data_IF_963842243173
#
_entry.id   IF_963842243173
#
_cell.length_a   1.000
_cell.length_b   1.000
_cell.length_c   1.000
_cell.angle_alpha   90.00
_cell.angle_beta   90.00
_cell.angle_gamma   90.00
#
_symmetry.space_group_name_H-M   'P 1'
#
loop_
_entity.id
_entity.type
_entity.pdbx_description
1 polymer ?
#
# COMPACT_ATOMS: atom_id res chain seq x y z
N UNK A 1 -18.36 -8.18 9.74
CA UNK A 1 -18.80 -7.84 8.84
C UNK A 1 -18.68 -7.63 7.40
N UNK A 2 -19.55 -7.38 6.25
CA UNK A 2 -19.88 -7.59 4.89
C UNK A 2 -19.27 -6.41 4.55
N UNK A 3 -18.30 -6.18 3.94
CA UNK A 3 -17.61 -5.11 3.48
C UNK A 3 -17.63 -5.35 1.90
N UNK A 4 -18.27 -4.01 1.22
CA UNK A 4 -18.62 -3.89 0.08
C UNK A 4 -16.86 -4.36 -0.99
N UNK A 5 -16.00 -3.40 -0.30
CA UNK A 5 -15.02 -3.48 -1.03
C UNK A 5 -13.59 -4.52 -0.24
N UNK A 6 -13.40 -5.15 -1.20
CA UNK A 6 -12.09 -6.36 -0.65
C UNK A 6 -11.34 -5.77 -1.52
N UNK A 7 -9.86 -5.10 -0.56
CA UNK A 7 -8.82 -4.72 -0.94
C UNK A 7 -6.89 -5.55 -0.55
N UNK A 8 -6.89 -6.14 -1.24
CA UNK A 8 -5.83 -6.81 -1.38
C UNK A 8 -4.00 -6.74 -1.47
N UNK A 9 -3.03 -6.55 -0.61
CA UNK A 9 -1.72 -6.28 -1.07
C UNK A 9 -1.47 -7.88 -1.44
N UNK A 10 -0.71 -7.73 -2.76
CA UNK A 10 -0.17 -9.33 -3.53
C UNK A 10 1.30 -9.10 -2.75
N UNK A 11 1.70 -10.14 -1.38
CA UNK A 11 2.84 -10.21 -1.18
C UNK A 11 2.82 -10.89 -0.20
N UNK A 12 4.07 -11.80 -0.13
CA UNK A 12 4.48 -12.53 1.20
C UNK A 12 4.00 -11.90 2.58
N UNK A 13 2.85 -12.67 3.27
CA UNK A 13 2.55 -12.25 4.52
C UNK A 13 2.62 -13.04 5.12
N UNK A 14 3.50 -13.01 6.46
CA UNK A 14 4.03 -13.85 7.12
C UNK A 14 2.63 -14.37 8.36
N UNK A 15 2.69 -15.73 8.29
CA UNK A 15 1.60 -16.90 9.32
C UNK A 15 1.38 -16.06 10.84
N UNK A 16 0.62 -14.89 11.15
CA UNK A 16 0.31 -15.05 12.82
C UNK A 16 -0.28 -15.96 13.31
N UNK A 17 0.64 -16.19 14.95
CA UNK A 17 0.41 -17.40 15.20
C UNK A 17 -0.65 -17.12 16.57
N UNK A 18 -0.97 -15.87 16.62
CA UNK A 18 -2.05 -15.15 17.67
C UNK A 18 -3.47 -14.79 16.91
N UNK A 19 -4.20 -14.96 17.24
CA UNK A 19 -5.28 -14.62 16.79
C UNK A 19 -6.02 -13.34 16.79
N UNK A 20 -5.36 -12.57 18.20
CA UNK A 20 -5.51 -11.32 18.73
C UNK A 20 -4.61 -10.23 17.92
N UNK A 21 -3.25 -10.40 17.29
CA UNK A 21 -2.35 -9.66 16.11
C UNK A 21 -2.59 -9.66 15.06
N UNK A 22 -2.76 -8.26 14.25
CA UNK A 22 -2.66 -7.81 13.15
C UNK A 22 -2.05 -8.45 12.34
N UNK A 23 -2.20 -9.19 10.99
CA UNK A 23 -0.84 -10.10 10.12
C UNK A 23 -0.02 -8.50 9.61
N UNK A 24 0.89 -9.30 10.52
CA UNK A 24 1.82 -8.24 8.99
C UNK A 24 2.94 -9.08 7.86
N UNK A 25 2.84 -8.06 7.00
CA UNK A 25 3.34 -8.01 5.77
C UNK A 25 4.66 -7.69 5.81
N UNK A 26 5.42 -8.36 5.05
CA UNK A 26 7.12 -7.98 4.94
C UNK A 26 7.36 -7.60 3.44
N UNK A 27 7.94 -6.19 3.16
CA UNK A 27 7.77 -5.48 1.61
C UNK A 27 9.71 -5.39 2.29
N UNK A 28 9.89 -5.59 0.63
CA UNK A 28 11.28 -5.32 0.14
C UNK A 28 11.14 -4.01 -0.45
N UNK A 29 11.88 -2.67 0.09
CA UNK A 29 12.48 -1.42 0.16
C UNK A 29 12.34 -1.56 -1.45
N UNK A 30 11.98 -0.32 -1.94
CA UNK A 30 11.81 -0.30 -3.65
C UNK A 30 11.81 -1.53 -4.37
N UNK A 31 10.82 -2.48 -4.03
CA UNK A 31 10.03 -3.24 -4.59
C UNK A 31 8.53 -2.95 -5.27
N UNK A 32 8.18 -3.36 -6.28
CA UNK A 32 6.67 -3.18 -6.70
C UNK A 32 5.80 -4.14 -6.01
N UNK A 33 4.86 -3.59 -5.34
CA UNK A 33 3.70 -4.61 -5.04
C UNK A 33 2.41 -4.53 -5.51
N UNK A 34 1.57 -5.53 -6.27
CA UNK A 34 0.24 -5.23 -6.97
C UNK A 34 -0.77 -5.10 -5.95
N UNK A 35 -1.80 -4.03 -6.16
CA UNK A 35 -2.97 -3.72 -5.23
C UNK A 35 -4.35 -4.16 -5.75
N UNK A 36 -5.01 -4.66 -5.48
CA UNK A 36 -6.06 -5.42 -6.02
C UNK A 36 -7.49 -4.80 -5.12
N UNK A 37 -8.18 -3.97 -5.71
CA UNK A 37 -9.27 -3.41 -4.93
C UNK A 37 -11.13 -3.74 -6.09
N UNK A 38 -11.49 -4.68 -5.05
CA UNK A 38 -12.55 -5.64 -5.53
C UNK A 38 -13.81 -4.61 -4.86
N UNK A 39 -14.68 -4.31 -5.90
CA UNK A 39 -15.99 -3.97 -5.40
C UNK A 39 -16.65 -5.35 -5.70
N UNK A 40 -17.62 -5.99 -4.36
CA UNK A 40 -18.27 -6.97 -4.37
C UNK A 40 -20.21 -6.90 -4.94
N UNK A 41 -20.36 -6.11 -5.53
CA UNK A 41 -21.71 -5.42 -5.52
C UNK A 41 -21.54 -5.20 -6.88
N UNK A 42 -20.06 -4.74 -8.05
CA UNK A 42 -20.72 -5.06 -9.25
C UNK A 42 -21.12 -3.31 -9.91
N UNK A 43 -21.87 -2.60 -8.77
CA UNK A 43 -22.78 -1.19 -8.91
C UNK A 43 -21.55 -0.58 -10.56
N UNK A 44 -22.25 -0.16 -11.23
CA UNK A 44 -21.36 0.67 -12.62
C UNK A 44 -21.84 2.35 -11.81
N UNK A 45 -20.82 2.41 -10.98
CA UNK A 45 -20.78 3.95 -10.53
C UNK A 45 -19.21 3.92 -10.15
N UNK A 46 -18.70 5.62 -10.11
CA UNK A 46 -17.39 5.76 -10.19
C UNK A 46 -17.36 6.22 -8.29
N UNK A 47 -15.61 5.26 -8.33
CA UNK A 47 -15.57 5.11 -6.98
C UNK A 47 -14.11 5.83 -6.34
N UNK A 48 -13.81 6.90 -5.77
CA UNK A 48 -12.48 7.28 -5.50
C UNK A 48 -12.01 6.86 -4.15
N UNK A 49 -11.04 5.97 -4.37
CA UNK A 49 -9.82 5.19 -3.12
C UNK A 49 -8.63 6.44 -3.01
N UNK A 50 -7.99 5.87 -1.84
CA UNK A 50 -7.46 6.83 -0.97
C UNK A 50 -6.09 5.64 -0.51
N UNK A 51 -4.79 5.21 -1.49
CA UNK A 51 -3.68 4.34 -0.83
C UNK A 51 -2.78 5.78 -0.34
N UNK A 52 -2.25 5.61 1.24
CA UNK A 52 -1.23 5.91 2.11
C UNK A 52 -0.34 5.45 2.98
N UNK A 53 0.57 5.58 3.46
CA UNK A 53 1.47 4.73 4.20
C UNK A 53 1.71 5.85 5.37
N UNK A 54 1.27 5.33 6.62
CA UNK A 54 1.23 6.38 7.60
C UNK A 54 1.38 5.37 8.97
N UNK A 55 1.80 6.01 10.35
CA UNK A 55 2.11 5.31 11.38
C UNK A 55 1.12 4.43 12.26
N UNK A 56 1.08 3.35 12.65
CA UNK A 56 0.82 2.49 13.00
C UNK A 56 0.07 2.88 14.82
N UNK A 57 1.30 3.43 15.48
CA UNK A 57 0.77 3.99 16.43
C UNK A 57 0.11 5.05 17.05
N UNK A 58 -0.47 5.44 17.58
CA UNK A 58 -1.10 6.53 18.14
C UNK A 58 -0.09 7.78 18.12
N UNK A 59 1.24 7.37 19.52
CA UNK A 59 2.19 7.87 19.36
C UNK A 59 3.34 8.51 18.71
N UNK A 60 3.40 7.77 17.44
CA UNK A 60 3.92 8.12 16.36
C UNK A 60 3.05 8.62 15.62
N UNK A 61 1.74 8.69 15.56
CA UNK A 61 0.90 9.85 14.89
C UNK A 61 1.12 11.34 15.15
N UNK A 62 1.27 11.57 16.35
CA UNK A 62 1.18 12.58 17.10
C UNK A 62 2.52 13.81 16.24
N UNK A 63 3.64 12.79 16.58
CA UNK A 63 5.00 13.42 15.75
C UNK A 63 5.12 12.72 14.50
N UNK A 64 4.05 12.80 13.62
CA UNK A 64 4.15 12.21 11.86
C UNK A 64 4.90 13.10 11.47
N UNK A 65 4.78 14.46 11.83
CA UNK A 65 5.44 15.49 10.94
C UNK A 65 6.69 15.52 10.76
N UNK A 66 7.29 15.66 11.91
CA UNK A 66 8.60 15.58 12.06
C UNK A 66 9.38 14.15 11.57
N UNK A 67 8.87 13.07 11.96
CA UNK A 67 9.56 11.91 10.88
C UNK A 67 9.53 11.81 9.41
N UNK A 68 8.40 12.56 9.06
CA UNK A 68 8.30 12.87 7.63
C UNK A 68 9.55 13.86 6.95
N UNK A 69 9.22 14.94 7.94
CA UNK A 69 10.21 15.88 7.74
C UNK A 69 11.74 14.97 7.44
N UNK A 70 12.27 14.31 8.96
CA UNK A 70 13.05 14.12 9.03
C UNK A 70 13.51 12.74 7.70
N UNK A 71 12.55 12.08 7.35
CA UNK A 71 12.74 11.19 5.88
C UNK A 71 12.65 12.15 5.00
N UNK A 72 12.39 13.16 4.42
CA UNK A 72 12.43 13.74 3.22
C UNK A 72 13.95 14.16 3.13
N UNK A 73 14.55 14.65 4.44
CA UNK A 73 16.19 15.61 4.31
C UNK A 73 16.95 14.92 3.96
N UNK A 74 16.62 13.25 4.32
CA UNK A 74 17.51 11.88 3.78
C UNK A 74 17.81 11.91 2.55
N UNK A 75 16.88 12.31 1.56
CA UNK A 75 16.74 11.74 0.15
C UNK A 75 17.64 12.67 -0.76
N UNK A 76 18.09 12.20 -1.37
CA UNK A 76 19.12 12.79 -2.71
C UNK A 76 17.86 13.62 -3.73
N UNK A 77 17.07 13.30 -4.00
CA UNK A 77 16.07 13.77 -5.02
C UNK A 77 14.63 14.73 -4.22
N UNK A 78 15.12 15.39 -4.96
CA UNK A 78 13.94 17.08 -5.06
C UNK A 78 13.00 16.29 -4.45
N UNK A 79 12.36 15.88 -5.39
CA UNK A 79 10.75 15.86 -5.27
C UNK A 79 10.79 14.08 -4.94
N UNK A 80 11.40 13.47 -3.92
CA UNK A 80 11.13 11.89 -3.67
C UNK A 80 10.09 11.71 -2.59
N UNK A 81 9.38 10.70 -3.30
CA UNK A 81 7.96 9.92 -2.42
C UNK A 81 7.85 8.74 -1.60
N UNK A 82 7.63 8.48 -0.89
CA UNK A 82 7.21 7.42 0.06
C UNK A 82 6.51 6.40 -0.41
N UNK A 83 5.66 6.71 -1.21
CA UNK A 83 4.90 5.88 -2.35
C UNK A 83 5.07 6.33 -3.97
N UNK A 84 5.03 5.54 -4.57
CA UNK A 84 4.95 5.24 -5.61
C UNK A 84 3.83 4.91 -6.55
N UNK A 85 2.75 5.52 -7.13
CA UNK A 85 1.73 4.36 -7.46
C UNK A 85 1.81 4.21 -9.11
N UNK A 86 1.93 3.25 -9.76
CA UNK A 86 1.94 3.58 -11.68
C UNK A 86 1.35 1.91 -11.43
N UNK A 87 1.16 2.00 -13.49
CA UNK A 87 0.27 1.03 -13.79
C UNK A 87 1.72 -0.15 -14.02
N UNK A 88 1.82 -1.26 -13.68
CA UNK A 88 2.57 -2.40 -13.45
C UNK A 88 1.90 -3.58 -14.92
N UNK A 89 2.97 -3.50 -15.97
CA UNK A 89 2.45 -4.37 -16.55
C UNK A 89 3.61 -5.95 -16.38
N UNK A 90 1.96 -6.90 -16.03
CA UNK A 90 2.88 -8.42 -16.13
C UNK A 90 3.72 -8.90 -17.07
N UNK A 91 4.78 -8.88 -17.06
CA UNK A 91 5.29 -9.27 -18.42
C UNK A 91 5.27 -10.88 -18.77
N UNK A 92 4.04 -11.59 -17.84
CA UNK A 92 3.23 -12.74 -17.79
C UNK A 92 2.04 -12.96 -18.85
N UNK A 93 1.04 -11.90 -17.87
CA UNK A 93 -0.03 -11.79 -18.22
C UNK A 93 -0.54 -10.63 -19.07
N UNK A 94 -0.42 -11.06 -20.67
CA UNK A 94 -1.31 -10.09 -21.98
C UNK A 94 -2.46 -9.16 -21.21
N UNK A 95 -2.18 -8.68 -21.12
CA UNK A 95 -3.71 -7.55 -20.98
C UNK A 95 -4.08 -7.09 -19.98
N UNK A 96 -3.71 -7.16 -18.66
CA UNK A 96 -4.19 -6.92 -17.29
C UNK A 96 -3.14 -6.04 -16.51
N UNK A 97 -3.54 -4.51 -16.35
CA UNK A 97 -2.95 -4.11 -15.90
C UNK A 97 -3.58 -3.31 -14.61
N UNK A 98 -2.60 -3.79 -13.82
CA UNK A 98 -2.56 -3.89 -12.22
C UNK A 98 -2.00 -2.50 -11.86
N UNK A 99 -3.08 -1.83 -10.73
CA UNK A 99 -2.38 -1.11 -9.90
C UNK A 99 -1.34 -1.52 -9.19
N UNK A 100 -0.13 -0.93 -8.88
CA UNK A 100 0.99 -1.16 -8.51
C UNK A 100 1.61 0.44 -7.61
N UNK A 101 2.34 -0.52 -6.41
CA UNK A 101 2.57 0.91 -5.52
C UNK A 101 4.15 0.27 -5.17
N UNK A 102 5.35 1.07 -5.45
CA UNK A 102 6.35 1.20 -4.85
C UNK A 102 6.50 1.58 -3.56
N UNK A 103 6.79 1.09 -3.05
CA UNK A 103 7.51 1.50 -1.35
C UNK A 103 8.85 1.60 -1.00
N UNK A 104 8.71 2.64 -0.67
CA UNK A 104 10.34 3.66 -0.39
C UNK A 104 10.97 3.90 0.99
#
# INVERSE_FOLDING_TARGET
RRLRFEIVLEAATAVTQKAEESAITYLNRGQVYGIQLNDKRGLDQIVTSTLSIAFHSSSHRRTAESYWKFWIGQQKQTEARAIDIGMYLDPHETGTYSNAALIK
#
